data_IF_644575813938
#
_entry.id   IF_644575813938
#
_cell.length_a   1.000
_cell.length_b   1.000
_cell.length_c   1.000
_cell.angle_alpha   90.00
_cell.angle_beta   90.00
_cell.angle_gamma   90.00
#
_symmetry.space_group_name_H-M   'P 1'
#
loop_
_entity.id
_entity.type
_entity.pdbx_description
1 polymer ?
#
# COMPACT_ATOMS: atom_id res chain seq x y z
N UNK A 1 -36.48 30.65 -4.94
CA UNK A 1 -35.81 29.20 -4.62
C UNK A 1 -36.03 29.02 -3.01
N UNK A 2 -37.09 29.28 -2.92
CA UNK A 2 -37.04 29.00 -1.25
C UNK A 2 -37.30 27.22 -0.89
N UNK A 3 -36.23 27.18 -0.31
CA UNK A 3 -36.36 25.54 0.17
C UNK A 3 -37.63 25.06 1.01
N UNK A 4 -37.79 24.13 1.21
CA UNK A 4 -39.03 23.36 1.38
C UNK A 4 -38.93 23.24 2.90
N UNK A 5 -40.00 24.06 3.60
CA UNK A 5 -39.99 23.66 4.87
C UNK A 5 -39.77 22.69 5.48
N UNK A 6 -40.31 21.51 5.19
CA UNK A 6 -39.54 19.68 5.70
C UNK A 6 -38.61 19.71 6.16
N UNK A 7 -37.61 20.71 4.70
CA UNK A 7 -36.31 20.15 4.40
C UNK A 7 -35.55 20.95 6.11
N UNK A 8 -36.11 22.67 6.07
CA UNK A 8 -35.50 22.73 7.20
C UNK A 8 -36.05 22.35 8.82
N UNK A 9 -36.94 21.83 8.80
CA UNK A 9 -37.04 20.93 10.08
C UNK A 9 -36.36 19.74 10.84
N UNK A 10 -36.26 18.87 9.37
CA UNK A 10 -35.35 17.88 9.24
C UNK A 10 -33.83 18.29 9.75
N UNK A 11 -32.93 19.80 9.50
CA UNK A 11 -31.51 19.77 9.34
C UNK A 11 -31.57 19.71 11.04
N UNK A 12 -31.87 19.71 11.92
CA UNK A 12 -31.00 19.79 13.15
C UNK A 12 -30.86 18.35 13.71
N UNK A 13 -31.72 17.37 12.93
CA UNK A 13 -32.06 16.01 13.59
C UNK A 13 -30.79 15.58 12.05
N UNK A 14 -30.62 15.55 11.26
CA UNK A 14 -29.33 15.15 10.19
C UNK A 14 -28.42 15.77 10.51
N UNK A 15 -27.95 16.98 11.17
CA UNK A 15 -27.19 17.38 11.71
C UNK A 15 -26.27 16.64 13.09
N UNK A 16 -27.47 16.45 13.59
CA UNK A 16 -27.21 15.75 15.52
C UNK A 16 -26.66 14.00 14.55
N UNK A 17 -26.83 13.62 13.66
CA UNK A 17 -26.50 12.11 13.80
C UNK A 17 -25.61 11.96 12.49
N UNK A 18 -25.05 13.42 12.00
CA UNK A 18 -23.78 13.20 11.23
C UNK A 18 -22.82 13.34 12.41
N UNK A 19 -23.10 14.54 13.36
CA UNK A 19 -22.10 15.06 14.10
C UNK A 19 -21.27 13.77 14.98
N UNK A 20 -22.70 12.94 15.89
CA UNK A 20 -22.53 11.62 16.60
C UNK A 20 -21.84 11.00 15.59
N UNK A 21 -22.42 10.67 14.40
CA UNK A 21 -21.57 9.76 13.37
C UNK A 21 -20.04 9.76 13.25
N UNK A 22 -19.59 11.37 12.72
CA UNK A 22 -18.16 11.62 12.86
C UNK A 22 -17.50 11.55 14.45
N UNK A 23 -17.87 11.29 15.92
CA UNK A 23 -17.34 11.60 16.86
C UNK A 23 -16.78 10.33 17.20
N UNK A 24 -17.82 8.94 16.94
CA UNK A 24 -17.72 7.82 16.53
C UNK A 24 -16.72 7.24 15.83
N UNK A 25 -17.01 7.49 14.17
CA UNK A 25 -15.45 7.38 13.60
C UNK A 25 -14.51 7.88 14.26
N UNK A 26 -14.03 9.14 14.46
CA UNK A 26 -12.98 9.13 15.49
C UNK A 26 -12.64 7.97 16.52
N UNK A 27 -13.53 8.00 17.23
CA UNK A 27 -13.06 6.66 17.96
C UNK A 27 -12.59 5.14 17.25
N UNK A 28 -13.60 5.38 16.30
CA UNK A 28 -13.16 3.65 15.89
C UNK A 28 -11.90 3.71 15.42
N UNK A 29 -11.58 5.18 14.91
CA UNK A 29 -10.07 5.46 13.93
C UNK A 29 -8.75 5.14 14.88
N UNK A 30 -9.21 5.58 15.98
CA UNK A 30 -8.06 5.72 17.32
C UNK A 30 -7.93 4.36 17.70
N UNK A 31 -8.97 3.44 17.82
CA UNK A 31 -9.17 2.15 17.93
C UNK A 31 -8.15 1.08 16.63
N UNK A 32 -8.68 1.24 15.94
CA UNK A 32 -8.53 0.71 14.15
C UNK A 32 -6.82 0.83 14.35
N UNK A 33 -6.20 2.60 14.50
CA UNK A 33 -4.69 2.66 14.26
C UNK A 33 -4.09 1.88 15.54
N UNK A 34 -4.41 1.57 16.34
CA UNK A 34 -3.80 1.01 17.32
C UNK A 34 -3.74 -0.54 17.36
N UNK A 35 -5.43 -0.82 16.91
CA UNK A 35 -5.07 -2.39 16.50
C UNK A 35 -4.06 -2.73 15.27
N UNK A 36 -3.88 -1.68 14.51
CA UNK A 36 -3.11 -2.05 13.14
C UNK A 36 -1.79 -2.37 13.69
N UNK A 37 -1.23 -1.02 14.27
CA UNK A 37 0.04 -0.85 15.07
C UNK A 37 0.45 -2.26 15.63
N UNK A 38 -0.54 -2.82 16.71
CA UNK A 38 -0.27 -4.51 17.02
C UNK A 38 -0.11 -5.48 15.88
N UNK A 39 -0.89 -5.46 15.26
CA UNK A 39 -0.88 -6.67 13.90
C UNK A 39 0.17 -6.53 13.33
N UNK A 40 0.22 -4.73 13.08
CA UNK A 40 1.82 -4.95 12.05
C UNK A 40 3.11 -5.17 12.65
N UNK A 41 3.22 -5.33 14.25
CA UNK A 41 4.66 -5.08 14.82
C UNK A 41 4.09 -7.17 15.37
N UNK A 42 3.18 -7.86 15.32
CA UNK A 42 3.27 -9.30 15.51
C UNK A 42 3.29 -9.91 14.24
N UNK A 43 3.11 -9.70 12.73
CA UNK A 43 3.44 -10.08 11.94
C UNK A 43 4.95 -10.12 11.43
N UNK A 44 5.45 -8.84 11.23
CA UNK A 44 6.78 -8.20 11.16
C UNK A 44 7.67 -9.19 12.32
N UNK A 45 6.99 -9.62 13.24
CA UNK A 45 7.64 -10.42 14.25
C UNK A 45 7.71 -11.58 13.64
N UNK A 46 6.72 -12.50 13.10
CA UNK A 46 6.66 -13.47 12.45
C UNK A 46 7.41 -13.77 11.72
N UNK A 47 7.50 -13.41 10.54
CA UNK A 47 7.79 -12.90 9.29
C UNK A 47 9.71 -13.18 9.45
N UNK A 48 9.84 -12.40 10.64
CA UNK A 48 11.32 -12.32 10.90
C UNK A 48 12.25 -13.70 11.69
N UNK A 49 11.01 -14.61 12.18
CA UNK A 49 11.13 -15.51 13.05
C UNK A 49 11.05 -17.08 12.56
N UNK A 50 9.76 -16.83 11.82
CA UNK A 50 9.18 -18.08 11.33
C UNK A 50 9.16 -18.25 10.05
N UNK A 51 9.78 -17.37 9.04
CA UNK A 51 8.90 -16.50 7.58
C UNK A 51 7.76 -16.66 7.14
N UNK A 52 6.68 -16.62 8.22
CA UNK A 52 5.36 -16.22 7.94
C UNK A 52 5.10 -14.76 7.34
N UNK A 53 4.52 -14.96 6.12
CA UNK A 53 4.20 -13.59 5.28
C UNK A 53 3.13 -13.16 5.11
N UNK A 54 2.02 -14.12 5.12
CA UNK A 54 0.33 -13.36 5.01
C UNK A 54 -0.11 -14.14 6.04
N UNK A 55 -0.92 -13.56 6.63
CA UNK A 55 -2.41 -14.15 7.89
C UNK A 55 -3.42 -14.05 7.31
N UNK A 56 -5.01 -15.11 7.46
CA UNK A 56 -5.68 -14.71 7.67
C UNK A 56 -6.19 -13.90 8.26
N UNK A 57 -7.48 -13.00 8.21
CA UNK A 57 -8.07 -12.62 9.14
C UNK A 57 -9.64 -13.10 9.03
N UNK A 58 -10.11 -13.54 10.29
CA UNK A 58 -11.12 -14.76 10.40
C UNK A 58 -12.68 -13.93 11.27
N UNK A 59 -13.91 -13.58 11.27
CA UNK A 59 -14.48 -13.48 12.24
C UNK A 59 -14.79 -14.65 13.02
N UNK A 60 -14.73 -14.33 13.95
CA UNK A 60 -15.48 -15.60 15.45
C UNK A 60 -17.09 -16.08 14.53
N UNK A 61 -17.34 -17.13 13.70
CA UNK A 61 -18.32 -17.81 13.09
C UNK A 61 -18.43 -17.58 11.39
N UNK A 62 -17.24 -16.83 11.26
CA UNK A 62 -17.52 -17.09 9.87
C UNK A 62 -16.49 -18.40 9.32
N UNK A 63 -17.12 -18.69 8.04
CA UNK A 63 -16.36 -19.68 7.22
C UNK A 63 -15.72 -19.33 6.61
N UNK A 64 -15.83 -18.54 6.01
CA UNK A 64 -14.09 -17.89 5.06
C UNK A 64 -13.64 -16.52 5.51
N UNK A 65 -12.68 -16.89 5.48
CA UNK A 65 -11.79 -15.05 5.91
C UNK A 65 -12.21 -13.70 5.08
N UNK A 66 -12.45 -13.00 5.67
CA UNK A 66 -12.80 -11.15 5.69
C UNK A 66 -11.94 -10.39 5.04
N UNK A 67 -10.71 -10.71 5.76
CA UNK A 67 -9.38 -10.05 5.02
C UNK A 67 -8.28 -11.00 5.07
N UNK A 68 -7.22 -10.76 4.77
CA UNK A 68 -5.78 -10.87 4.48
C UNK A 68 -4.77 -9.95 5.22
N UNK A 69 -3.67 -10.44 6.12
CA UNK A 69 -2.64 -9.28 6.65
C UNK A 69 -1.27 -9.74 5.34
N UNK A 70 -0.24 -8.87 4.74
CA UNK A 70 0.89 -9.72 3.98
C UNK A 70 1.74 -8.80 4.63
N UNK A 71 3.35 -9.25 4.48
CA UNK A 71 4.50 -8.79 4.18
C UNK A 71 4.40 -8.43 3.19
N UNK A 72 5.00 -7.27 2.57
CA UNK A 72 5.38 -7.14 1.10
C UNK A 72 6.46 -7.47 1.01
N UNK A 73 6.66 -8.20 0.10
CA UNK A 73 7.94 -8.72 -0.64
C UNK A 73 9.26 -7.40 -0.87
N UNK A 74 10.13 -7.94 0.00
CA UNK A 74 10.87 -6.68 0.21
C UNK A 74 11.75 -6.88 -1.30
N UNK A 75 11.80 -6.11 -2.63
CA UNK A 75 12.26 -6.05 -3.74
C UNK A 75 13.66 -4.96 -3.37
N UNK A 76 14.61 -5.32 -4.21
CA UNK A 76 15.69 -4.66 -4.03
C UNK A 76 15.29 -3.75 -5.26
N UNK A 77 15.93 -2.37 -5.18
CA UNK A 77 15.37 -1.23 -5.55
C UNK A 77 16.84 -0.78 -6.67
N UNK A 78 16.58 0.12 -7.68
CA UNK A 78 17.50 0.31 -8.60
C UNK A 78 17.57 1.55 -8.17
N UNK A 79 19.04 1.91 -8.04
CA UNK A 79 19.80 3.45 -7.74
C UNK A 79 20.22 3.73 -9.72
N UNK A 80 19.87 4.65 -10.12
CA UNK A 80 20.48 5.66 -11.25
C UNK A 80 21.21 6.15 -10.91
N UNK A 81 22.33 6.29 -11.19
CA UNK A 81 22.93 7.78 -11.94
C UNK A 81 22.33 8.67 -13.07
N UNK A 82 21.90 9.58 -13.25
CA UNK A 82 20.99 10.41 -13.81
C UNK A 82 21.70 10.87 -14.81
N UNK A 83 23.16 11.51 -14.48
CA UNK A 83 23.84 11.77 -15.43
C UNK A 83 24.61 10.79 -16.36
N UNK A 84 25.16 9.83 -16.01
CA UNK A 84 25.70 8.47 -16.39
C UNK A 84 24.68 8.02 -17.25
N UNK A 85 23.17 8.31 -16.79
CA UNK A 85 22.46 7.71 -17.98
C UNK A 85 22.23 8.38 -18.88
N UNK A 86 22.30 10.02 -19.05
CA UNK A 86 22.22 10.52 -20.00
C UNK A 86 23.32 10.43 -20.18
N UNK A 87 24.58 10.80 -20.07
CA UNK A 87 25.53 10.12 -21.00
C UNK A 87 25.67 9.14 -21.96
N UNK A 88 25.32 7.44 -21.14
CA UNK A 88 24.67 6.99 -21.78
C UNK A 88 23.89 6.89 -22.84
N UNK A 89 22.93 7.44 -22.76
CA UNK A 89 21.98 7.87 -24.06
C UNK A 89 22.59 8.60 -25.18
N UNK A 90 23.20 9.43 -24.77
CA UNK A 90 23.61 10.61 -25.65
C UNK A 90 24.87 9.72 -26.31
N UNK A 91 25.61 8.61 -26.45
CA UNK A 91 26.67 7.65 -27.26
C UNK A 91 25.41 6.86 -27.63
N UNK A 92 24.57 5.92 -26.97
CA UNK A 92 24.42 4.80 -27.81
C UNK A 92 22.88 5.12 -28.53
N UNK A 93 21.92 6.32 -27.90
CA UNK A 93 20.74 6.11 -27.59
C UNK A 93 20.48 7.66 -27.98
N UNK A 94 20.88 8.74 -28.70
CA UNK A 94 21.15 10.16 -28.69
C UNK A 94 19.36 10.36 -29.31
N UNK A 95 18.39 10.04 -29.48
CA UNK A 95 17.25 10.01 -30.18
C UNK A 95 16.34 9.35 -29.24
N UNK A 96 16.81 9.22 -27.92
CA UNK A 96 15.74 9.39 -26.62
C UNK A 96 16.13 10.32 -25.92
N UNK A 97 17.32 11.07 -26.06
CA UNK A 97 16.72 12.74 -25.34
C UNK A 97 16.29 13.59 -25.60
N UNK A 98 15.43 14.14 -24.95
CA UNK A 98 14.96 15.42 -24.89
C UNK A 98 14.90 15.91 -24.42
N UNK A 99 14.92 17.62 -24.94
CA UNK A 99 15.62 18.96 -24.45
C UNK A 99 14.16 19.33 -24.19
N UNK A 100 14.17 19.57 -22.38
CA UNK A 100 13.25 20.72 -22.17
C UNK A 100 13.91 22.07 -21.57
N UNK A 101 13.18 23.40 -21.58
CA UNK A 101 13.65 24.52 -21.42
C UNK A 101 14.64 24.69 -20.40
N UNK A 102 14.70 23.54 -19.51
CA UNK A 102 15.88 23.98 -18.13
C UNK A 102 16.95 22.87 -18.56
N UNK A 103 16.67 22.09 -19.30
CA UNK A 103 18.10 20.71 -19.31
C UNK A 103 17.35 19.78 -20.11
N UNK A 104 18.76 18.86 -20.81
CA UNK A 104 18.47 17.33 -21.61
C UNK A 104 17.74 16.46 -20.31
N UNK A 105 17.17 15.95 -20.81
CA UNK A 105 16.66 14.53 -19.79
C UNK A 105 15.85 13.29 -21.12
N UNK A 106 16.60 12.29 -20.32
CA UNK A 106 16.16 11.02 -21.55
C UNK A 106 14.71 11.00 -21.22
N UNK A 107 14.17 10.32 -22.21
CA UNK A 107 12.55 10.31 -22.50
C UNK A 107 11.93 9.42 -21.19
N UNK A 108 10.99 9.47 -20.35
CA UNK A 108 10.46 8.76 -19.40
C UNK A 108 9.90 7.54 -20.25
N UNK A 109 9.09 7.56 -20.94
CA UNK A 109 8.99 6.04 -21.53
C UNK A 109 10.43 5.40 -22.00
N UNK A 110 10.91 5.66 -22.57
CA UNK A 110 12.20 4.81 -22.88
C UNK A 110 13.02 4.53 -21.28
N UNK A 111 13.28 5.48 -20.70
CA UNK A 111 13.87 4.99 -18.95
C UNK A 111 13.10 3.59 -18.69
N UNK A 112 11.29 4.03 -19.01
CA UNK A 112 10.59 2.75 -18.34
C UNK A 112 11.14 1.72 -18.96
N UNK A 113 11.32 1.95 -19.93
CA UNK A 113 11.08 0.39 -21.16
C UNK A 113 12.37 -0.08 -20.47
N UNK A 114 13.83 1.02 -20.47
CA UNK A 114 15.31 0.57 -20.16
C UNK A 114 14.87 -0.38 -18.99
N UNK A 115 14.19 0.33 -17.73
CA UNK A 115 14.21 -0.15 -16.27
C UNK A 115 13.79 -1.51 -16.48
N UNK A 116 12.79 -1.52 -16.98
CA UNK A 116 12.09 -2.98 -17.06
C UNK A 116 12.94 -4.49 -17.76
N UNK A 117 13.72 -3.90 -18.41
CA UNK A 117 14.53 -5.32 -19.09
C UNK A 117 15.70 -5.43 -18.43
N UNK A 118 16.08 -4.21 -17.82
CA UNK A 118 17.37 -4.92 -16.72
C UNK A 118 17.12 -6.09 -15.74
N UNK A 119 18.20 -7.07 -16.07
CA UNK A 119 18.80 -7.86 -15.07
C UNK A 119 19.61 -7.95 -14.09
N UNK A 120 19.58 -8.38 -12.48
CA UNK A 120 20.37 -8.06 -11.77
C UNK A 120 21.13 -9.86 -11.79
N UNK A 121 22.14 -9.72 -11.74
CA UNK A 121 22.89 -10.98 -11.74
C UNK A 121 23.34 -11.37 -10.65
N UNK A 122 23.90 -12.29 -9.84
CA UNK A 122 23.77 -12.56 -8.22
C UNK A 122 24.97 -12.02 -7.79
N UNK A 123 25.91 -11.46 -8.86
CA UNK A 123 27.06 -10.71 -7.76
C UNK A 123 27.03 -9.03 -7.59
N UNK A 124 25.43 -8.93 -7.78
CA UNK A 124 25.03 -7.57 -8.03
C UNK A 124 25.19 -6.80 -9.24
N UNK A 125 25.96 -7.20 -10.09
CA UNK A 125 25.78 -6.46 -11.91
C UNK A 125 24.57 -6.28 -12.59
N UNK A 126 24.30 -4.87 -12.87
CA UNK A 126 22.64 -4.84 -13.51
C UNK A 126 23.21 -5.20 -14.82
N UNK A 127 22.44 -5.94 -15.66
CA UNK A 127 22.64 -6.18 -17.29
C UNK A 127 21.93 -5.71 -17.77
N UNK A 128 21.70 -4.94 -19.33
CA UNK A 128 20.61 -4.97 -19.81
C UNK A 128 20.67 -6.30 -20.60
N UNK A 129 19.46 -6.84 -20.80
CA UNK A 129 18.79 -8.24 -20.87
C UNK A 129 18.78 -8.18 -22.43
N UNK A 130 18.08 -7.04 -23.03
CA UNK A 130 18.24 -7.05 -24.54
C UNK A 130 19.36 -6.91 -25.57
N UNK A 131 20.68 -6.31 -24.60
CA UNK A 131 21.73 -5.87 -25.40
C UNK A 131 22.74 -6.78 -24.87
N UNK A 132 22.83 -7.42 -23.45
CA UNK A 132 23.77 -8.07 -22.86
C UNK A 132 24.82 -6.89 -21.74
N UNK A 133 24.60 -6.22 -22.20
CA UNK A 133 25.73 -5.00 -21.46
C UNK A 133 25.48 -4.59 -20.24
N UNK A 134 26.59 -4.43 -19.33
CA UNK A 134 26.40 -4.09 -18.35
C UNK A 134 26.42 -2.68 -18.00
N UNK A 135 25.43 -2.33 -16.84
CA UNK A 135 25.22 -0.86 -16.78
C UNK A 135 25.97 -0.31 -15.78
N UNK A 136 27.14 0.29 -15.42
CA UNK A 136 27.45 0.28 -14.47
C UNK A 136 27.41 1.41 -13.21
N UNK A 137 26.52 2.16 -14.56
CA UNK A 137 25.41 3.87 -13.67
C UNK A 137 24.15 3.43 -12.58
N UNK A 138 24.12 2.08 -12.51
CA UNK A 138 22.93 1.48 -12.18
C UNK A 138 23.45 0.79 -11.18
N UNK A 139 23.38 1.08 -9.34
CA UNK A 139 23.56 0.31 -7.97
C UNK A 139 22.15 -0.54 -7.50
N UNK A 140 22.44 -1.87 -7.17
CA UNK A 140 21.29 -2.57 -6.98
C UNK A 140 21.32 -1.89 -5.16
N UNK A 141 20.76 -1.58 -4.32
CA UNK A 141 19.91 -1.10 -3.51
C UNK A 141 19.46 -2.19 -2.64
N UNK A 142 20.10 -3.29 -1.30
CA UNK A 142 19.93 -4.52 -1.57
C UNK A 142 18.20 -3.95 -0.66
N UNK A 143 17.28 -4.84 -0.80
CA UNK A 143 15.79 -4.69 -0.49
C UNK A 143 16.10 -4.49 0.95
N UNK A 144 15.34 -3.38 1.30
CA UNK A 144 14.98 -3.33 2.99
C UNK A 144 14.16 -4.30 3.24
N UNK A 145 13.93 -4.17 4.70
CA UNK A 145 13.44 -5.38 5.23
C UNK A 145 11.97 -3.75 5.46
N UNK A 146 11.03 -5.27 5.23
CA UNK A 146 9.42 -4.40 5.14
C UNK A 146 8.83 -3.81 6.63
N UNK A 147 9.21 -2.60 6.20
CA UNK A 147 8.35 -1.57 7.87
C UNK A 147 6.87 -1.76 8.23
N UNK A 148 6.19 -2.03 7.79
CA UNK A 148 4.77 -2.35 7.64
C UNK A 148 4.10 -3.32 6.22
N UNK A 149 2.83 -3.98 7.12
CA UNK A 149 2.08 -4.92 6.17
C UNK A 149 1.34 -4.45 5.08
N UNK A 150 0.76 -4.84 4.35
CA UNK A 150 -0.59 -4.73 3.78
C UNK A 150 -1.87 -5.56 4.01
N UNK A 151 -3.22 -4.66 4.10
CA UNK A 151 -4.44 -5.07 4.40
C UNK A 151 -4.71 -5.64 3.71
N UNK A 152 -5.12 -6.10 3.13
CA UNK A 152 -6.58 -6.44 1.77
C UNK A 152 -7.92 -7.13 2.09
N UNK A 153 -8.97 -6.73 2.04
CA UNK A 153 -10.44 -7.45 1.87
C UNK A 153 -10.38 -8.43 0.84
N UNK A 154 -11.11 -9.30 1.46
CA UNK A 154 -11.53 -10.28 0.37
C UNK A 154 -12.73 -9.97 0.00
N UNK A 155 -12.87 -10.87 -1.04
CA UNK A 155 -14.74 -10.64 -1.67
C UNK A 155 -15.85 -10.55 -0.49
N UNK A 156 -17.26 -9.61 -0.49
CA UNK A 156 -17.67 -9.63 0.74
C UNK A 156 -16.98 -9.45 2.14
N UNK A 157 -16.24 -9.39 1.95
CA UNK A 157 -15.21 -9.40 3.21
C UNK A 157 -16.03 -8.09 4.52
N UNK A 158 -16.00 -6.86 3.78
CA UNK A 158 -16.63 -5.75 4.23
C UNK A 158 -18.30 -5.69 4.75
N UNK A 159 -18.94 -6.32 3.65
CA UNK A 159 -20.29 -6.66 3.77
C UNK A 159 -20.52 -7.42 5.09
N UNK A 160 -19.70 -8.87 5.01
CA UNK A 160 -19.61 -9.41 6.26
C UNK A 160 -19.74 -8.87 7.59
N UNK A 161 -18.28 -7.83 7.62
CA UNK A 161 -18.59 -7.27 9.15
C UNK A 161 -19.47 -6.54 9.22
N UNK A 162 -20.46 -6.09 8.37
CA UNK A 162 -21.27 -4.70 8.39
C UNK A 162 -22.59 -5.31 9.07
N UNK A 163 -22.41 -6.59 8.27
CA UNK A 163 -23.77 -7.56 8.53
C UNK A 163 -24.06 -8.54 10.00
N UNK A 164 -22.47 -8.55 10.29
CA UNK A 164 -22.01 -9.01 11.76
C UNK A 164 -22.31 -8.61 13.33
N UNK A 165 -21.97 -7.25 12.50
CA UNK A 165 -22.59 -6.25 13.70
C UNK A 165 -23.74 -5.36 13.45
N UNK A 166 -24.54 -5.31 11.96
CA UNK A 166 -26.21 -4.90 12.37
C UNK A 166 -26.95 -6.39 13.03
N UNK A 167 -26.31 -7.61 12.79
CA UNK A 167 -26.70 -8.79 13.90
C UNK A 167 -26.37 -8.89 15.24
N UNK A 168 -25.78 -7.80 15.72
CA UNK A 168 -25.18 -8.03 17.00
C UNK A 168 -24.18 -8.91 17.32
N UNK A 169 -23.50 -9.59 16.11
CA UNK A 169 -22.39 -11.21 16.24
C UNK A 169 -21.11 -9.49 16.91
N UNK A 170 -20.99 -9.11 16.23
CA UNK A 170 -20.14 -7.90 16.32
C UNK A 170 -20.00 -6.83 17.43
N UNK A 171 -19.64 -6.38 18.30
CA UNK A 171 -20.30 -5.71 19.10
C UNK A 171 -18.88 -4.22 19.21
N UNK A 172 -19.59 -3.16 19.04
CA UNK A 172 -18.59 -2.18 18.68
C UNK A 172 -17.69 -1.43 20.18
N UNK A 173 -18.88 -1.86 21.26
CA UNK A 173 -17.87 -1.62 22.32
C UNK A 173 -16.54 -1.98 22.96
N UNK A 174 -16.81 -3.75 22.50
CA UNK A 174 -15.84 -4.86 22.89
C UNK A 174 -14.53 -4.18 22.20
N UNK A 175 -14.98 -4.17 20.32
CA UNK A 175 -13.76 -3.66 19.87
C UNK A 175 -13.21 -2.88 20.07
N UNK A 176 -13.26 -1.65 20.76
CA UNK A 176 -12.73 -0.39 21.19
C UNK A 176 -11.92 -0.39 22.27
N UNK A 177 -12.49 -1.77 23.35
CA UNK A 177 -11.90 -1.98 24.42
C UNK A 177 -10.61 -2.85 24.28
N UNK A 178 -10.31 -3.11 23.09
CA UNK A 178 -9.56 -4.66 22.14
C UNK A 178 -9.49 -5.62 23.06
N UNK A 179 -10.80 -6.02 23.70
CA UNK A 179 -11.46 -7.45 24.11
C UNK A 179 -12.06 -8.30 23.25
N UNK A 180 -11.63 -7.87 21.62
CA UNK A 180 -12.38 -8.72 20.89
C UNK A 180 -11.93 -9.92 20.73
N UNK A 181 -12.63 -11.54 21.09
CA UNK A 181 -12.32 -12.64 21.29
C UNK A 181 -12.65 -13.06 19.65
#
# INVERSE_FOLDING_TARGET
MTADPATVAALPGAAMRAAVLKALLDEVKKAYDAARAQADTALLHLHSTVGVRTVEVRLPGAIAPIAQITVPEASAGLRVDEQALLDYCAREHPGEIEQIPAKKVVRPAWRKTLLARLSVEPDGTVVDSATGRVLDFIEVRPAAAPMSTTMTFKDHGRDTVAASHREGRLSLPELLQGTAQ
#
